data_IF_488467575541
#
_entry.id   IF_488467575541
#
_cell.length_a   1.000
_cell.length_b   1.000
_cell.length_c   1.000
_cell.angle_alpha   90.00
_cell.angle_beta   90.00
_cell.angle_gamma   90.00
#
_symmetry.space_group_name_H-M   'P 1'
#
loop_
_entity.id
_entity.type
_entity.pdbx_description
1 polymer ?
#
# COMPACT_ATOMS: atom_id res chain seq x y z
N UNK A 1 -26.72 10.30 -14.62
CA UNK A 1 -26.18 8.76 -13.58
C UNK A 1 -25.85 7.82 -14.49
N UNK A 2 -26.79 7.35 -14.94
CA UNK A 2 -26.05 6.01 -15.70
C UNK A 2 -24.35 6.10 -16.67
N UNK A 3 -24.29 6.77 -16.95
CA UNK A 3 -23.39 7.07 -17.74
C UNK A 3 -22.03 6.76 -16.57
N UNK A 4 -21.96 7.67 -15.58
CA UNK A 4 -21.33 7.30 -14.37
C UNK A 4 -21.41 6.15 -14.22
N UNK A 5 -22.18 5.91 -13.54
CA UNK A 5 -22.37 3.98 -13.11
C UNK A 5 -21.55 2.96 -14.44
N UNK A 6 -21.85 3.53 -15.59
CA UNK A 6 -21.87 2.93 -16.83
C UNK A 6 -19.71 3.17 -16.95
N UNK A 7 -19.25 4.29 -16.57
CA UNK A 7 -17.65 4.11 -16.68
C UNK A 7 -16.85 3.82 -15.42
N UNK A 8 -17.59 3.89 -14.21
CA UNK A 8 -16.68 3.01 -13.21
C UNK A 8 -17.20 2.08 -13.01
N UNK A 9 -18.11 1.00 -14.00
CA UNK A 9 -18.10 -0.58 -14.15
C UNK A 9 -16.89 -0.67 -15.10
N UNK A 10 -17.08 -0.31 -16.05
CA UNK A 10 -15.67 -0.47 -17.31
C UNK A 10 -14.79 -0.07 -16.98
N UNK A 11 -14.16 1.05 -15.76
CA UNK A 11 -13.17 1.07 -14.54
C UNK A 11 -12.70 -0.26 -13.81
N UNK A 12 -14.07 -0.76 -13.54
CA UNK A 12 -13.88 -1.82 -12.72
C UNK A 12 -13.67 -3.74 -13.25
N UNK A 13 -14.15 -3.23 -14.85
CA UNK A 13 -13.73 -4.31 -15.53
C UNK A 13 -12.17 -4.24 -15.64
N UNK A 14 -11.77 -3.16 -16.10
CA UNK A 14 -10.37 -2.65 -16.94
C UNK A 14 -9.62 -3.33 -15.66
N UNK A 15 -9.81 -2.85 -14.14
CA UNK A 15 -8.36 -3.49 -13.50
C UNK A 15 -8.94 -4.61 -11.97
N UNK A 16 -9.94 -5.49 -12.42
CA UNK A 16 -10.61 -6.29 -11.74
C UNK A 16 -8.88 -7.39 -12.15
N UNK A 17 -8.58 -7.83 -12.65
CA UNK A 17 -7.63 -8.65 -13.05
C UNK A 17 -5.97 -8.15 -12.15
N UNK A 18 -5.99 -7.12 -12.35
CA UNK A 18 -4.77 -6.61 -11.62
C UNK A 18 -4.98 -6.45 -10.50
N UNK A 19 -5.91 -6.12 -9.52
CA UNK A 19 -6.28 -5.84 -8.71
C UNK A 19 -5.92 -7.71 -7.66
N UNK A 20 -6.41 -8.51 -8.28
CA UNK A 20 -6.29 -9.96 -8.31
C UNK A 20 -5.24 -10.22 -8.09
N UNK A 21 -4.34 -10.42 -9.23
CA UNK A 21 -2.81 -10.37 -9.93
C UNK A 21 -2.33 -9.74 -8.06
N UNK A 22 -2.03 -8.30 -7.97
CA UNK A 22 -1.25 -7.62 -7.19
C UNK A 22 -1.78 -7.74 -5.63
N UNK A 23 -3.28 -8.15 -5.31
CA UNK A 23 -3.58 -8.60 -3.97
C UNK A 23 -2.53 -10.36 -3.44
N UNK A 24 -2.59 -11.38 -4.77
CA UNK A 24 -2.40 -12.45 -4.45
C UNK A 24 -0.76 -12.41 -4.59
N UNK A 25 0.11 -11.45 -5.29
CA UNK A 25 1.20 -11.33 -4.85
C UNK A 25 2.00 -10.49 -3.54
N UNK A 26 0.82 -9.83 -2.74
CA UNK A 26 1.19 -9.29 -1.77
C UNK A 26 0.97 -10.62 -0.66
N UNK A 27 -0.41 -11.51 -1.32
CA UNK A 27 -0.23 -12.68 -0.04
C UNK A 27 0.61 -13.69 -0.24
N UNK A 28 1.54 -13.87 -1.30
CA UNK A 28 2.57 -14.66 -1.57
C UNK A 28 3.92 -13.96 -0.48
N UNK A 29 4.24 -13.05 -1.02
CA UNK A 29 5.05 -12.25 -0.38
C UNK A 29 5.02 -12.72 1.26
N UNK A 30 4.11 -12.33 1.90
CA UNK A 30 3.38 -12.23 3.27
C UNK A 30 3.42 -13.75 4.10
N UNK A 31 3.01 -14.36 2.77
CA UNK A 31 3.12 -15.72 3.25
C UNK A 31 4.67 -16.76 3.12
N UNK A 32 5.17 -16.56 2.00
CA UNK A 32 6.43 -17.08 2.17
C UNK A 32 8.05 -16.68 1.94
N UNK A 33 7.92 -15.84 1.89
CA UNK A 33 8.98 -15.05 2.12
C UNK A 33 9.62 -14.53 3.13
N UNK A 34 10.65 -14.87 3.59
CA UNK A 34 10.96 -14.35 5.36
C UNK A 34 11.93 -13.43 5.15
N UNK A 35 12.05 -12.47 6.63
CA UNK A 35 12.33 -10.99 6.97
C UNK A 35 14.34 -11.51 6.41
N UNK A 36 14.78 -12.41 6.54
CA UNK A 36 16.50 -12.38 5.61
C UNK A 36 16.28 -12.48 4.78
N UNK A 37 15.29 -12.91 3.86
CA UNK A 37 15.48 -12.66 2.22
C UNK A 37 15.46 -11.66 1.93
N UNK A 38 13.99 -10.74 2.47
CA UNK A 38 13.98 -9.22 1.83
C UNK A 38 15.35 -8.66 2.61
N UNK A 39 15.24 -8.38 3.69
CA UNK A 39 16.43 -7.54 3.87
C UNK A 39 18.12 -7.51 3.13
N UNK A 40 18.14 -8.74 2.77
CA UNK A 40 19.38 -8.90 1.89
C UNK A 40 18.49 -8.50 0.49
N UNK A 41 17.76 -8.73 0.40
CA UNK A 41 17.66 -8.04 -1.70
C UNK A 41 17.57 -6.51 -1.71
N UNK A 42 16.70 -5.99 -0.46
CA UNK A 42 16.79 -4.62 -0.05
C UNK A 42 17.26 -4.34 0.86
N UNK A 43 18.77 -4.27 1.19
CA UNK A 43 19.45 -3.71 2.38
C UNK A 43 19.72 -2.77 2.47
N UNK A 44 19.63 -1.51 1.63
CA UNK A 44 19.56 -0.16 1.78
C UNK A 44 19.33 0.73 0.92
N UNK A 45 19.37 2.19 0.46
CA UNK A 45 19.17 3.04 -0.50
C UNK A 45 19.82 3.25 -1.57
N UNK A 46 21.03 2.15 -1.88
CA UNK A 46 22.03 2.74 -2.34
C UNK A 46 21.17 2.18 -3.85
N UNK A 47 22.22 2.87 -4.91
CA UNK A 47 21.44 3.09 -6.07
C UNK A 47 21.07 1.41 -6.67
N UNK A 48 22.37 0.95 -6.59
CA UNK A 48 21.84 -0.69 -6.81
C UNK A 48 21.18 -1.40 -6.24
N UNK A 49 20.41 -1.36 -4.86
CA UNK A 49 19.30 -1.59 -4.35
C UNK A 49 18.03 -1.17 -4.81
N UNK A 50 18.23 0.47 -5.15
CA UNK A 50 16.82 1.22 -6.02
C UNK A 50 16.58 0.45 -7.38
N UNK A 51 17.63 0.08 -7.63
CA UNK A 51 17.67 -0.20 -9.31
C UNK A 51 16.50 -1.61 -9.61
N UNK A 52 17.41 -2.45 -8.31
CA UNK A 52 16.86 -3.83 -8.51
C UNK A 52 15.51 -3.58 -7.81
N UNK A 53 14.99 -2.78 -6.50
CA UNK A 53 13.62 -2.42 -6.25
C UNK A 53 13.00 -2.11 -7.52
N UNK A 54 13.35 -1.13 -8.26
CA UNK A 54 12.48 -0.66 -9.83
C UNK A 54 12.35 -1.93 -10.50
N UNK A 55 13.17 -2.25 -10.83
CA UNK A 55 13.50 -3.79 -12.05
C UNK A 55 12.30 -4.92 -10.92
N UNK A 56 12.18 -5.05 -9.94
CA UNK A 56 10.92 -5.80 -9.34
C UNK A 56 9.56 -5.03 -9.54
N UNK A 57 9.74 -3.67 -9.09
CA UNK A 57 8.49 -3.07 -9.63
C UNK A 57 7.14 -2.87 -10.35
N UNK A 58 8.65 -2.54 -11.50
CA UNK A 58 8.41 -2.95 -13.08
C UNK A 58 8.07 -4.47 -13.34
N UNK A 59 8.18 -5.25 -13.08
CA UNK A 59 7.90 -6.56 -13.53
C UNK A 59 6.33 -7.22 -12.24
N UNK A 60 5.89 -6.25 -11.53
CA UNK A 60 5.19 -6.27 -10.26
C UNK A 60 3.85 -5.95 -11.52
N UNK A 61 2.78 -5.89 -10.48
CA UNK A 61 1.21 -5.63 -11.36
C UNK A 61 0.98 -3.91 -10.89
N UNK A 62 0.61 -2.93 -12.35
CA UNK A 62 0.42 -1.87 -12.38
C UNK A 62 -0.52 -1.33 -11.31
N UNK A 63 -1.16 -2.26 -10.23
CA UNK A 63 -2.33 -1.47 -9.26
C UNK A 63 -2.18 -0.91 -8.15
N UNK A 64 -2.10 0.68 -8.15
CA UNK A 64 -1.32 1.35 -6.67
C UNK A 64 -1.81 0.95 -5.60
N UNK A 65 -2.94 0.05 -5.11
CA UNK A 65 -3.81 -0.33 -3.78
C UNK A 65 -2.13 -1.58 -3.94
N UNK A 66 -2.54 -2.76 -4.67
CA UNK A 66 -1.29 -3.17 -4.68
C UNK A 66 0.03 -3.12 -4.08
N UNK A 67 0.62 -2.37 -5.04
CA UNK A 67 1.74 -1.77 -5.09
C UNK A 67 1.97 -1.16 -3.63
N UNK A 68 0.87 -0.42 -2.79
CA UNK A 68 1.27 -0.06 -1.85
C UNK A 68 1.23 -1.15 -0.36
N UNK A 69 0.90 -1.89 -0.55
CA UNK A 69 0.21 -3.34 0.37
C UNK A 69 1.33 -4.14 -0.17
N UNK A 70 2.21 -4.40 -1.23
CA UNK A 70 3.11 -4.86 -1.22
C UNK A 70 4.45 -4.26 -0.58
N UNK A 71 4.69 -2.69 -1.03
CA UNK A 71 5.47 -1.42 0.10
C UNK A 71 5.52 -1.94 1.08
N UNK A 72 4.17 -2.60 1.75
CA UNK A 72 4.50 -2.43 3.34
C UNK A 72 4.79 -3.51 3.86
N UNK A 73 4.04 -4.93 3.09
CA UNK A 73 4.88 -5.96 2.97
C UNK A 73 6.51 -6.35 3.37
N UNK A 74 7.01 -5.69 2.04
CA UNK A 74 8.52 -5.63 1.95
C UNK A 74 8.89 -4.66 3.30
N UNK A 75 8.76 -3.69 3.52
CA UNK A 75 9.35 -2.97 4.81
C UNK A 75 8.95 -3.75 5.59
N UNK A 76 7.91 -4.30 6.41
CA UNK A 76 7.69 -5.04 7.51
C UNK A 76 8.66 -5.94 7.46
N UNK A 77 9.05 -6.72 6.10
CA UNK A 77 10.07 -7.82 5.99
C UNK A 77 11.51 -7.35 6.42
N UNK A 78 11.67 -6.17 6.79
CA UNK A 78 12.84 -5.66 6.72
C UNK A 78 14.02 -5.20 5.31
N UNK A 79 13.04 -4.74 4.29
CA UNK A 79 13.67 -4.48 3.81
C UNK A 79 13.79 -2.25 3.75
N UNK A 80 14.73 -1.55 3.20
CA UNK A 80 14.86 -0.43 3.73
C UNK A 80 13.99 0.52 2.97
N UNK A 81 12.86 1.23 3.98
CA UNK A 81 11.82 2.15 3.55
C UNK A 81 12.15 2.91 2.29
N UNK A 82 13.10 3.14 2.05
CA UNK A 82 13.38 4.08 0.53
C UNK A 82 13.52 3.39 -0.60
N UNK A 83 13.72 1.94 -0.67
CA UNK A 83 13.83 0.89 -1.49
C UNK A 83 12.45 0.26 -1.70
N UNK A 84 11.92 0.24 -0.51
CA UNK A 84 9.83 -0.23 -0.33
C UNK A 84 9.53 0.81 -1.37
N UNK A 85 9.30 2.11 -1.41
CA UNK A 85 9.08 3.38 -1.67
C UNK A 85 9.28 2.89 -3.03
N UNK A 86 10.93 3.46 -3.52
CA UNK A 86 11.23 2.94 -4.95
C UNK A 86 10.41 1.61 -5.76
N UNK A 87 10.19 0.99 -4.95
CA UNK A 87 9.18 -0.26 -5.65
C UNK A 87 8.33 0.02 -5.93
N UNK A 88 7.57 0.05 -4.53
CA UNK A 88 6.05 1.16 -5.09
C UNK A 88 5.84 2.03 -5.93
N UNK A 89 6.61 3.19 -6.74
CA UNK A 89 6.74 3.95 -7.44
C UNK A 89 6.64 3.36 -8.95
N UNK A 90 7.73 2.62 -8.89
CA UNK A 90 8.05 1.75 -10.13
C UNK A 90 6.80 0.46 -10.56
N UNK A 91 6.55 -0.04 -9.70
CA UNK A 91 5.13 -1.23 -9.65
C UNK A 91 3.91 -0.05 -10.02
N UNK A 92 3.88 1.10 -10.23
CA UNK A 92 3.03 1.63 -11.06
C UNK A 92 3.13 2.66 -12.18
N UNK A 93 4.20 2.99 -12.23
CA UNK A 93 4.63 3.71 -13.27
C UNK A 93 5.52 3.46 -14.55
N UNK A 94 6.39 2.23 -13.83
CA UNK A 94 7.12 1.65 -15.17
C UNK A 94 6.40 0.39 -15.79
N UNK A 95 5.20 -0.14 -15.14
CA UNK A 95 5.04 -1.57 -15.85
C UNK A 95 4.75 -1.24 -17.47
N UNK A 96 5.08 -2.61 -17.88
CA UNK A 96 4.93 -2.88 -19.42
C UNK A 96 3.56 -2.42 -20.20
N UNK A 97 2.40 -3.13 -19.21
CA UNK A 97 1.13 -2.53 -19.60
C UNK A 97 0.64 -1.43 -19.57
N UNK A 98 1.03 -0.45 -18.68
CA UNK A 98 0.54 0.68 -18.93
C UNK A 98 1.54 1.47 -19.85
N UNK A 99 2.75 1.26 -20.21
CA UNK A 99 3.19 1.59 -21.58
C UNK A 99 2.60 1.54 -23.23
N UNK A 100 1.96 0.02 -22.71
CA UNK A 100 1.36 -0.66 -23.70
C UNK A 100 0.05 0.33 -24.13
N UNK A 101 -1.02 0.73 -23.20
CA UNK A 101 -1.82 1.18 -23.11
C UNK A 101 -2.08 2.95 -23.17
N UNK A 102 -0.50 3.66 -22.94
CA UNK A 102 -0.34 4.97 -23.35
C UNK A 102 0.04 5.27 -24.98
N UNK A 103 0.43 3.96 -25.39
CA UNK A 103 1.16 3.95 -26.65
C UNK A 103 -0.19 4.27 -27.63
N UNK A 104 -1.24 3.26 -27.02
CA UNK A 104 -2.31 3.14 -27.87
C UNK A 104 -3.20 4.79 -28.10
N UNK A 105 -3.51 4.91 -26.61
CA UNK A 105 -4.68 6.05 -26.48
C UNK A 105 -3.81 7.79 -27.01
N UNK A 106 -2.70 7.37 -26.44
CA UNK A 106 -2.03 9.08 -26.26
C UNK A 106 -1.10 9.21 -27.20
N UNK A 107 -0.31 8.07 -27.57
CA UNK A 107 0.73 8.24 -28.68
C UNK A 107 2.22 7.53 -27.62
N UNK A 108 3.11 7.30 -28.78
CA UNK A 108 4.60 6.79 -28.08
C UNK A 108 5.15 8.06 -27.38
N UNK A 109 5.15 8.78 -27.68
CA UNK A 109 6.07 10.05 -26.96
C UNK A 109 5.87 10.26 -25.85
N UNK A 110 4.17 10.20 -25.30
CA UNK A 110 3.73 9.88 -23.73
C UNK A 110 4.83 8.68 -22.96
N UNK A 111 4.71 7.49 -23.74
CA UNK A 111 4.97 6.15 -23.27
C UNK A 111 6.24 6.43 -23.12
N UNK A 112 7.19 7.10 -24.02
CA UNK A 112 8.35 7.85 -23.46
C UNK A 112 8.94 8.32 -22.79
N UNK A 113 7.90 9.43 -22.36
CA UNK A 113 7.91 10.88 -21.56
C UNK A 113 8.02 9.80 -20.22
N UNK A 114 6.60 8.47 -20.18
CA UNK A 114 6.79 7.80 -18.98
C UNK A 114 7.98 7.00 -18.95
N UNK A 115 8.43 6.71 -19.12
CA UNK A 115 9.42 5.25 -19.32
C UNK A 115 10.92 6.23 -18.73
N UNK A 116 10.83 7.67 -19.30
CA UNK A 116 12.12 8.23 -19.00
C UNK A 116 11.93 8.71 -17.47
N UNK A 117 10.54 9.72 -17.41
CA UNK A 117 10.12 9.98 -16.53
C UNK A 117 10.04 9.64 -15.01
N UNK A 118 9.51 8.37 -15.18
CA UNK A 118 9.45 7.36 -13.78
C UNK A 118 10.69 7.31 -13.28
N UNK A 119 11.84 6.67 -13.86
CA UNK A 119 12.99 6.29 -13.21
C UNK A 119 14.09 7.78 -12.69
N UNK A 120 13.13 9.14 -13.44
CA UNK A 120 13.78 10.48 -13.04
C UNK A 120 12.86 10.87 -11.98
N UNK A 121 11.64 10.86 -11.63
CA UNK A 121 10.51 11.29 -10.63
C UNK A 121 11.11 9.90 -9.24
N UNK A 122 11.19 8.83 -9.55
CA UNK A 122 12.21 7.94 -8.47
C UNK A 122 13.31 8.69 -7.92
N UNK A 123 14.17 8.76 -8.52
CA UNK A 123 15.75 9.20 -8.42
C UNK A 123 14.98 10.61 -7.84
N UNK A 124 14.37 11.81 -7.74
CA UNK A 124 14.08 13.03 -7.04
C UNK A 124 13.38 12.64 -5.77
N UNK A 125 12.64 11.58 -5.44
CA UNK A 125 11.88 10.91 -4.92
C UNK A 125 13.21 10.60 -3.61
N UNK A 126 14.36 9.60 -3.89
CA UNK A 126 15.42 8.77 -3.20
C UNK A 126 16.46 10.22 -3.31
N UNK A 127 16.46 11.13 -3.48
CA UNK A 127 17.48 12.60 -3.44
C UNK A 127 16.80 13.80 -2.26
N UNK A 128 14.69 13.40 -2.27
CA UNK A 128 14.43 14.50 -0.93
C UNK A 128 14.27 13.55 0.19
N UNK A 129 14.62 12.48 -0.07
CA UNK A 129 14.73 11.26 1.11
C UNK A 129 15.60 11.22 1.81
N UNK A 130 17.18 11.28 1.38
CA UNK A 130 18.02 11.85 1.38
C UNK A 130 18.37 12.57 2.62
N UNK A 131 17.65 13.85 1.62
CA UNK A 131 17.63 15.15 2.26
C UNK A 131 16.85 15.38 3.65
N UNK A 132 15.56 15.09 3.67
CA UNK A 132 14.33 15.43 4.49
C UNK A 132 14.59 13.99 5.45
N UNK A 133 14.38 13.11 5.32
CA UNK A 133 13.98 11.44 5.93
C UNK A 133 14.85 11.78 7.11
N UNK A 134 14.05 11.96 8.43
CA UNK A 134 15.06 12.11 9.41
C UNK A 134 14.48 10.47 10.29
N UNK A 135 15.74 10.15 10.98
CA UNK A 135 15.65 9.17 11.60
C UNK A 135 14.52 8.87 12.77
N UNK A 136 14.00 10.00 13.43
CA UNK A 136 13.04 9.80 14.73
C UNK A 136 11.68 9.20 13.42
N UNK A 137 11.23 9.72 12.57
CA UNK A 137 10.05 9.62 11.26
C UNK A 137 10.11 8.18 10.91
N UNK A 138 11.28 7.83 10.51
CA UNK A 138 10.93 6.61 9.84
C UNK A 138 10.78 5.66 11.52
N UNK A 139 11.52 5.51 12.55
CA UNK A 139 11.38 4.79 13.32
C UNK A 139 9.96 5.00 13.95
N UNK A 140 9.39 5.87 13.81
CA UNK A 140 7.72 6.31 14.10
C UNK A 140 7.10 5.16 13.10
N UNK A 141 7.58 5.32 11.82
CA UNK A 141 6.67 4.71 10.95
C UNK A 141 6.99 3.33 11.24
N UNK A 142 8.09 2.81 11.23
CA UNK A 142 8.43 1.22 11.64
C UNK A 142 7.80 0.76 12.57
N UNK A 143 7.68 1.63 13.99
CA UNK A 143 6.81 1.16 15.08
C UNK A 143 5.25 1.19 14.93
N UNK A 144 4.91 2.12 14.08
CA UNK A 144 3.59 2.48 13.05
C UNK A 144 3.12 1.03 12.81
N UNK A 145 4.12 0.61 11.30
CA UNK A 145 3.46 -0.58 10.78
C UNK A 145 4.18 -1.98 11.47
N UNK A 146 4.71 -2.17 12.80
CA UNK A 146 4.85 -3.49 13.33
C UNK A 146 4.05 -3.42 14.53
N UNK A 147 3.32 -1.75 14.80
CA UNK A 147 1.84 -1.62 15.93
C UNK A 147 0.97 -2.30 14.92
N UNK A 148 0.38 -3.43 14.98
CA UNK A 148 -0.68 -4.02 14.80
C UNK A 148 -1.70 -3.45 15.46
N UNK A 149 -2.16 -2.11 14.76
CA UNK A 149 -3.44 -1.43 15.57
C UNK A 149 -4.57 -1.76 15.00
N UNK A 150 -4.99 -2.90 16.31
CA UNK A 150 -6.49 -2.99 15.95
C UNK A 150 -7.87 -2.45 15.58
N UNK A 151 -7.66 -2.61 14.19
CA UNK A 151 -9.32 -1.93 13.36
C UNK A 151 -9.33 -2.83 12.48
N UNK A 152 -10.62 -2.74 11.70
CA UNK A 152 -10.55 -3.67 10.23
C UNK A 152 -9.94 -3.87 9.37
N UNK A 153 -8.52 -3.52 9.72
CA UNK A 153 -7.71 -4.45 8.59
C UNK A 153 -6.64 -5.42 9.40
N UNK A 154 -6.57 -5.45 10.57
CA UNK A 154 -5.52 -5.98 11.40
C UNK A 154 -5.74 -7.01 12.40
N UNK A 155 -6.61 -7.76 11.65
CA UNK A 155 -6.16 -9.58 12.69
C UNK A 155 -4.72 -10.04 12.35
N UNK A 156 -3.75 -9.30 11.41
CA UNK A 156 -2.53 -9.90 10.75
C UNK A 156 -1.38 -10.09 11.48
N UNK A 157 -1.11 -9.02 12.48
CA UNK A 157 0.19 -9.11 13.46
C UNK A 157 -0.21 -10.11 14.59
N UNK A 158 -1.22 -10.93 15.58
CA UNK A 158 -1.40 -11.70 16.32
C UNK A 158 -1.29 -13.07 15.49
N UNK A 159 -1.16 -13.43 14.25
CA UNK A 159 -1.19 -14.58 13.67
C UNK A 159 -0.44 -14.36 12.62
N UNK A 160 1.07 -14.50 12.59
CA UNK A 160 1.91 -14.89 12.36
C UNK A 160 1.91 -16.11 11.02
N UNK A 161 0.75 -16.16 10.11
CA UNK A 161 0.78 -17.55 9.41
C UNK A 161 2.09 -17.28 8.09
N UNK A 162 3.24 -17.05 8.28
CA UNK A 162 4.24 -17.33 7.52
C UNK A 162 4.73 -18.07 7.88
N UNK A 163 5.09 -19.11 6.47
CA UNK A 163 5.86 -20.63 6.32
C UNK A 163 6.90 -19.97 5.99
N UNK A 164 8.03 -20.46 7.03
CA UNK A 164 9.50 -19.71 6.62
C UNK A 164 10.03 -21.22 6.57
N UNK A 165 9.68 -22.66 6.89
CA UNK A 165 10.27 -23.74 6.82
C UNK A 165 10.57 -24.32 5.46
N UNK A 166 11.58 -25.09 4.97
CA UNK A 166 11.23 -25.83 4.24
C UNK A 166 11.68 -25.24 2.18
N UNK A 167 12.53 -25.96 1.85
CA UNK A 167 12.32 -25.57 0.61
C UNK A 167 12.70 -24.03 -0.47
N UNK A 168 13.34 -23.79 -1.84
CA UNK A 168 13.19 -22.36 -2.26
C UNK A 168 11.58 -21.72 -2.12
N UNK A 169 11.53 -20.63 -2.67
CA UNK A 169 9.96 -19.72 -2.05
C UNK A 169 9.07 -20.26 -2.80
N UNK A 170 9.19 -21.00 -3.84
CA UNK A 170 7.82 -21.79 -5.00
C UNK A 170 7.35 -23.08 -4.33
N UNK A 171 8.56 -23.64 -3.48
CA UNK A 171 7.88 -24.81 -3.25
C UNK A 171 7.19 -24.33 -1.66
N UNK A 172 7.86 -23.37 -0.86
CA UNK A 172 6.81 -23.26 0.43
C UNK A 172 5.49 -22.48 -0.29
N UNK A 173 4.99 -21.77 -1.25
CA UNK A 173 3.63 -21.10 -1.97
C UNK A 173 3.13 -22.50 -2.39
N UNK A 174 3.25 -23.70 -3.01
CA UNK A 174 2.87 -24.38 -3.49
C UNK A 174 2.57 -25.21 -2.24
N UNK A 175 3.21 -25.27 -1.30
CA UNK A 175 3.09 -26.43 0.16
C UNK A 175 1.82 -25.75 0.75
N UNK A 176 0.72 -26.95 1.61
CA UNK A 176 -0.52 -27.13 1.51
C UNK A 176 -0.56 -25.84 2.73
N UNK A 177 0.35 -25.85 3.68
CA UNK A 177 0.39 -24.79 5.15
C UNK A 177 0.71 -23.29 3.64
N UNK A 178 1.26 -23.26 3.21
CA UNK A 178 1.75 -21.88 1.71
C UNK A 178 0.31 -21.62 1.14
N UNK A 179 -0.25 -22.29 0.78
CA UNK A 179 -1.23 -22.46 0.20
C UNK A 179 -2.48 -21.63 1.17
N UNK A 180 -2.62 -22.04 1.79
CA UNK A 180 -3.74 -21.80 3.07
C UNK A 180 -2.89 -20.47 3.65
N UNK A 181 -2.40 -20.40 3.93
CA UNK A 181 -1.20 -18.62 4.42
C UNK A 181 -2.03 -17.44 3.39
N UNK A 182 -1.43 -18.26 2.01
CA UNK A 182 -1.61 -17.14 0.70
C UNK A 182 -2.98 -16.88 1.10
N UNK A 183 -4.05 -18.06 0.95
CA UNK A 183 -5.59 -17.40 0.46
C UNK A 183 -6.07 -16.69 2.23
N UNK A 184 -5.23 -17.07 3.24
CA UNK A 184 -5.81 -16.13 4.04
C UNK A 184 -5.16 -14.65 4.14
N UNK A 185 -4.32 -14.26 3.87
CA UNK A 185 -3.68 -12.74 3.13
C UNK A 185 -4.79 -12.44 2.17
N UNK A 186 -4.74 -12.92 0.98
CA UNK A 186 -5.81 -12.42 0.44
C UNK A 186 -7.06 -11.69 0.52
N UNK A 187 -7.58 -13.14 1.01
CA UNK A 187 -8.74 -12.28 1.52
C UNK A 187 -9.13 -11.52 2.59
N UNK A 188 -8.07 -11.18 3.94
CA UNK A 188 -7.75 -10.68 4.89
C UNK A 188 -7.53 -9.24 3.66
N UNK A 189 -6.54 -8.84 2.96
CA UNK A 189 -6.26 -7.32 2.57
C UNK A 189 -6.88 -7.06 1.34
N UNK A 190 -8.08 -7.80 1.47
CA UNK A 190 -9.29 -7.72 0.17
C UNK A 190 -10.13 -7.07 0.77
N UNK A 191 -11.23 -7.52 2.08
CA UNK A 191 -11.55 -7.21 3.64
C UNK A 191 -11.38 -5.83 3.86
N UNK A 192 -9.92 -5.27 4.44
CA UNK A 192 -9.58 -3.87 4.37
C UNK A 192 -9.38 -3.04 3.44
N UNK A 193 -9.83 -3.28 1.91
CA UNK A 193 -9.85 -2.06 1.28
C UNK A 193 -10.87 -1.69 0.06
N UNK A 194 -11.60 -2.95 -0.05
CA UNK A 194 -12.67 -2.88 -0.77
C UNK A 194 -13.82 -1.60 -0.75
N UNK A 195 -14.31 -1.05 0.67
CA UNK A 195 -14.82 0.08 0.42
C UNK A 195 -14.62 1.07 -0.41
N UNK A 196 -13.42 1.34 0.17
CA UNK A 196 -12.13 2.64 -0.98
C UNK A 196 -11.97 2.43 -2.01
N UNK A 197 -11.61 1.45 -2.33
CA UNK A 197 -11.79 0.98 -4.10
C UNK A 197 -13.25 1.35 -4.75
N UNK A 198 -14.13 0.75 -4.08
CA UNK A 198 -15.73 1.10 -4.68
C UNK A 198 -16.04 2.29 -4.14
N UNK A 199 -15.72 2.68 -3.20
CA UNK A 199 -15.69 4.59 -3.42
C UNK A 199 -14.80 5.30 -4.32
N UNK A 200 -13.95 5.02 -4.78
CA UNK A 200 -12.88 5.73 -5.75
C UNK A 200 -13.47 5.74 -7.03
N UNK A 201 -14.25 4.41 -7.22
CA UNK A 201 -14.09 4.02 -8.76
C UNK A 201 -15.44 4.60 -8.76
N UNK A 202 -15.96 5.05 -7.87
CA UNK A 202 -17.90 5.87 -8.07
C UNK A 202 -17.80 7.05 -8.11
N UNK A 203 -16.75 7.79 -7.88
CA UNK A 203 -16.05 9.32 -7.83
C UNK A 203 -15.65 9.67 -9.23
N UNK A 204 -15.07 8.75 -9.41
CA UNK A 204 -14.19 8.68 -11.03
C UNK A 204 -14.75 8.48 -11.97
N UNK A 205 -15.57 7.57 -12.31
CA UNK A 205 -16.81 7.55 -12.84
C UNK A 205 -17.93 8.80 -12.91
N UNK A 206 -18.28 9.65 -11.83
CA UNK A 206 -18.90 10.33 -11.26
C UNK A 206 -18.28 11.75 -12.23
N UNK A 207 -17.39 12.09 -12.67
CA UNK A 207 -16.07 13.02 -12.46
C UNK A 207 -15.88 13.25 -14.18
N UNK A 208 -15.78 11.78 -14.77
CA UNK A 208 -15.46 11.49 -16.16
C UNK A 208 -16.38 11.84 -16.53
N UNK A 209 -17.92 11.63 -16.39
CA UNK A 209 -19.36 11.62 -16.99
C UNK A 209 -19.96 12.86 -16.96
N UNK A 210 -19.28 14.05 -16.23
CA UNK A 210 -20.32 15.24 -15.66
C UNK A 210 -19.46 16.02 -15.73
N UNK A 211 -18.16 16.10 -15.67
CA UNK A 211 -17.36 17.62 -15.79
C UNK A 211 -16.88 17.48 -17.32
N UNK A 212 -17.26 18.62 -17.96
CA UNK A 212 -17.51 19.02 -19.32
C UNK A 212 -15.82 19.37 -19.37
N UNK A 213 -15.41 19.58 -21.05
CA UNK A 213 -14.26 19.48 -21.34
C UNK A 213 -14.36 20.86 -21.55
N UNK A 214 -14.70 22.46 -21.39
CA UNK A 214 -14.83 23.57 -21.64
C UNK A 214 -14.33 23.66 -20.27
N UNK A 215 -14.67 23.27 -19.08
CA UNK A 215 -13.99 23.68 -17.72
C UNK A 215 -12.68 23.20 -17.56
N UNK A 216 -12.45 22.04 -18.24
CA UNK A 216 -10.94 21.74 -18.24
C UNK A 216 -9.60 23.02 -18.51
N UNK A 217 -10.39 23.29 -20.28
CA UNK A 217 -9.63 23.94 -20.81
C UNK A 217 -9.57 25.34 -20.25
N UNK A 218 -10.58 25.92 -19.03
CA UNK A 218 -10.54 27.19 -18.44
C UNK A 218 -9.45 26.71 -17.25
N UNK A 219 -9.72 25.44 -16.98
CA UNK A 219 -8.88 25.16 -15.56
C UNK A 219 -7.54 25.14 -15.99
N UNK A 220 -7.05 24.69 -17.17
CA UNK A 220 -5.54 24.91 -17.55
C UNK A 220 -4.85 25.77 -17.99
N UNK A 221 -5.87 26.91 -17.71
CA UNK A 221 -4.87 28.27 -18.40
C UNK A 221 -4.26 27.80 -20.04
N UNK A 222 -5.16 26.94 -20.70
CA UNK A 222 -4.79 26.76 -22.22
C UNK A 222 -4.53 28.03 -23.36
N UNK A 223 -4.90 29.42 -22.81
CA UNK A 223 -4.66 30.54 -23.92
C UNK A 223 -3.36 30.61 -23.86
N UNK A 224 -2.13 30.63 -23.04
CA UNK A 224 -1.04 31.11 -22.85
C UNK A 224 -0.37 29.69 -22.60
N UNK A 225 0.53 29.23 -23.57
CA UNK A 225 1.12 28.16 -23.82
C UNK A 225 2.31 28.19 -22.69
N UNK A 226 3.20 29.46 -22.28
CA UNK A 226 4.13 29.19 -21.00
C UNK A 226 3.13 29.15 -19.75
N UNK A 227 2.05 29.53 -19.56
CA UNK A 227 1.33 29.78 -17.98
C UNK A 227 0.98 27.98 -18.12
N UNK A 228 0.60 27.47 -19.40
CA UNK A 228 0.07 26.20 -19.10
C UNK A 228 1.23 25.13 -18.70
N UNK A 229 2.55 25.21 -19.20
CA UNK A 229 3.72 24.13 -19.26
C UNK A 229 4.15 24.69 -18.15
N UNK A 230 3.93 25.76 -16.96
CA UNK A 230 4.28 25.75 -15.56
C UNK A 230 3.19 25.25 -15.00
N UNK A 231 1.59 25.26 -15.19
CA UNK A 231 0.81 25.24 -14.28
C UNK A 231 0.32 23.56 -14.17
N UNK A 232 0.55 23.45 -15.26
CA UNK A 232 -0.06 21.92 -15.91
C UNK A 232 0.76 21.09 -14.80
N UNK A 233 2.41 20.77 -14.81
CA UNK A 233 2.47 19.59 -14.52
C UNK A 233 2.35 20.16 -12.28
N UNK A 234 1.94 21.02 -12.02
CA UNK A 234 2.01 21.94 -10.94
C UNK A 234 0.50 21.06 -10.44
N UNK A 235 -0.90 21.14 -10.97
CA UNK A 235 -1.78 20.93 -10.90
C UNK A 235 -2.67 19.29 -11.11
N UNK A 236 -1.83 19.17 -12.13
CA UNK A 236 -2.12 17.54 -12.91
C UNK A 236 -1.98 16.69 -11.34
N UNK A 237 -0.98 16.83 -10.67
CA UNK A 237 -1.14 15.84 -9.79
C UNK A 237 -2.82 15.74 -8.62
N UNK A 238 -3.18 17.08 -8.66
CA UNK A 238 -3.84 17.76 -7.71
C UNK A 238 -5.33 17.03 -8.26
N UNK A 239 -5.30 16.90 -9.60
CA UNK A 239 -6.67 16.64 -10.87
C UNK A 239 -6.75 14.93 -10.51
N UNK A 240 -5.62 14.15 -10.75
CA UNK A 240 -5.10 12.95 -9.96
C UNK A 240 -5.93 12.37 -8.55
N UNK A 241 -5.42 13.60 -7.79
CA UNK A 241 -5.73 13.07 -6.19
C UNK A 241 -7.24 13.15 -6.20
N UNK A 242 -7.73 14.07 -6.77
CA UNK A 242 -9.67 14.74 -6.99
C UNK A 242 -10.26 13.25 -7.80
N UNK A 243 -9.72 12.58 -9.16
CA UNK A 243 -9.95 12.21 -9.67
C UNK A 243 -10.41 10.62 -8.80
N UNK A 244 -9.77 10.42 -7.40
CA UNK A 244 -9.29 9.08 -7.34
C UNK A 244 -8.90 7.71 -8.18
N UNK A 245 -8.52 8.04 -9.55
CA UNK A 245 -8.16 7.01 -10.63
C UNK A 245 -6.70 6.55 -10.24
N UNK A 246 -6.53 5.07 -10.39
CA UNK A 246 -5.46 4.19 -10.13
C UNK A 246 -4.49 4.65 -11.60
N UNK A 247 -3.45 4.12 -11.83
CA UNK A 247 -2.79 4.33 -12.71
C UNK A 247 -3.27 3.94 -14.32
N UNK A 248 -3.85 2.68 -14.04
CA UNK A 248 -4.50 2.33 -15.52
C UNK A 248 -5.73 3.31 -16.01
N UNK A 249 -6.45 3.62 -14.82
CA UNK A 249 -7.57 4.49 -15.02
C UNK A 249 -7.50 5.97 -15.41
N UNK A 250 -5.75 6.38 -15.15
CA UNK A 250 -5.35 7.36 -15.21
C UNK A 250 -5.28 7.95 -17.19
N UNK A 251 -4.83 6.92 -17.30
CA UNK A 251 -4.54 7.05 -19.02
C UNK A 251 -5.83 7.30 -19.46
N UNK A 252 -7.22 6.80 -19.74
CA UNK A 252 -8.18 7.60 -20.37
C UNK A 252 -8.82 8.48 -19.75
N UNK A 253 -8.66 9.48 -18.95
CA UNK A 253 -8.86 10.49 -18.29
C UNK A 253 -7.59 11.53 -18.44
N UNK A 254 -6.07 11.00 -18.57
CA UNK A 254 -5.12 11.60 -19.19
C UNK A 254 -5.26 12.14 -20.89
N UNK A 255 -5.67 11.21 -21.58
CA UNK A 255 -6.46 11.57 -23.07
C UNK A 255 -7.37 12.52 -23.13
N UNK A 256 -8.45 12.74 -22.04
CA UNK A 256 -9.33 13.48 -22.07
C UNK A 256 -8.90 15.07 -21.68
N UNK A 257 -8.25 15.11 -20.34
CA UNK A 257 -7.29 16.03 -20.14
C UNK A 257 -6.74 16.55 -20.85
N UNK A 258 -5.70 16.24 -21.87
CA UNK A 258 -4.64 16.24 -23.18
C UNK A 258 -5.55 17.28 -24.05
N UNK A 259 -6.58 16.82 -24.69
CA UNK A 259 -8.07 17.32 -24.94
C UNK A 259 -8.18 18.31 -25.13
N UNK A 260 -8.32 18.55 -23.47
CA UNK A 260 -8.88 19.22 -22.40
C UNK A 260 -8.26 20.51 -22.56
N UNK A 261 -6.86 20.47 -22.77
CA UNK A 261 -5.64 21.36 -22.96
C UNK A 261 -4.63 21.07 -21.85
N UNK A 262 -4.57 20.31 -21.10
CA UNK A 262 -3.41 20.83 -20.43
C UNK A 262 -1.73 20.68 -21.25
N UNK A 263 -0.88 20.56 -20.38
CA UNK A 263 0.53 20.27 -20.88
C UNK A 263 0.88 19.01 -21.06
N UNK A 264 2.05 19.17 -21.62
CA UNK A 264 2.35 17.31 -21.82
C UNK A 264 3.14 17.05 -20.34
N UNK A 265 3.73 17.80 -19.55
CA UNK A 265 4.46 17.29 -18.52
C UNK A 265 3.11 17.53 -17.34
N UNK A 266 2.34 18.11 -17.66
CA UNK A 266 1.07 18.26 -17.00
C UNK A 266 0.62 16.98 -16.89
N UNK A 267 0.29 16.03 -18.13
CA UNK A 267 -0.43 15.05 -18.30
C UNK A 267 0.64 13.40 -17.20
N UNK A 268 2.26 13.86 -17.64
CA UNK A 268 3.00 13.11 -17.12
C UNK A 268 2.60 12.62 -15.39
N UNK A 269 3.45 14.14 -14.93
CA UNK A 269 2.99 14.80 -13.71
C UNK A 269 1.17 14.10 -13.00
N UNK A 270 0.60 14.22 -13.77
CA UNK A 270 -1.09 13.29 -13.44
C UNK A 270 -0.98 11.93 -13.71
N UNK A 271 -0.34 11.81 -14.41
CA UNK A 271 -0.04 9.95 -14.59
C UNK A 271 0.52 9.35 -13.43
N UNK A 272 1.42 10.43 -12.83
CA UNK A 272 2.23 9.70 -11.86
C UNK A 272 1.59 9.86 -10.62
N UNK A 273 0.83 10.28 -10.19
CA UNK A 273 0.12 10.97 -9.47
C UNK A 273 -0.66 10.02 -8.45
N UNK A 274 -1.11 8.93 -9.27
CA UNK A 274 -1.95 7.87 -8.72
C UNK A 274 -1.23 7.34 -7.55
N UNK A 275 -0.29 7.63 -6.42
CA UNK A 275 -0.02 7.13 -5.62
C UNK A 275 -0.62 8.17 -4.38
N UNK A 276 -1.09 9.05 -4.82
CA UNK A 276 -1.59 10.53 -3.94
C UNK A 276 -2.57 10.97 -4.02
N UNK A 277 -3.62 9.85 -4.48
CA UNK A 277 -5.28 9.69 -4.03
C UNK A 277 -5.53 9.43 -2.95
N UNK A 278 -6.62 9.97 -2.46
CA UNK A 278 -7.01 10.29 -0.55
C UNK A 278 -7.13 8.69 -0.31
N UNK A 279 -7.98 8.32 -0.70
CA UNK A 279 -7.70 6.35 -0.02
C UNK A 279 -6.38 6.16 0.21
N UNK A 280 -5.21 5.66 -0.72
CA UNK A 280 -4.25 5.90 -0.67
C UNK A 280 -3.18 6.71 0.79
N UNK A 281 -3.38 7.57 0.44
CA UNK A 281 -3.42 8.76 1.87
C UNK A 281 -3.41 8.08 3.16
N UNK A 282 -5.06 7.43 2.86
CA UNK A 282 -5.44 7.45 4.07
C UNK A 282 -4.88 6.11 4.63
N UNK A 283 -4.81 4.97 3.51
CA UNK A 283 -3.69 3.40 3.88
C UNK A 283 -2.49 3.85 4.35
N UNK A 284 -1.71 5.01 3.67
CA UNK A 284 -0.04 5.25 4.01
C UNK A 284 -0.15 5.68 5.94
N UNK A 285 -1.53 7.06 6.34
CA UNK A 285 -2.09 6.84 7.23
C UNK A 285 -2.11 5.96 8.26
N UNK A 286 -3.15 4.65 7.93
CA UNK A 286 -3.16 3.53 9.07
C UNK A 286 -1.80 3.00 8.44
N UNK A 287 -0.54 2.60 8.09
CA UNK A 287 0.17 2.44 7.57
C UNK A 287 1.34 2.64 8.25
N UNK A 288 1.73 4.55 8.16
CA UNK A 288 3.28 4.48 8.56
C UNK A 288 2.46 6.05 9.67
N UNK A 289 1.41 6.36 10.02
CA UNK A 289 1.27 7.37 10.83
C UNK A 289 0.86 8.51 9.92
N UNK A 290 0.10 9.72 10.48
CA UNK A 290 -0.27 11.17 10.29
C UNK A 290 0.95 11.97 9.49
N UNK A 291 2.12 11.43 10.70
CA UNK A 291 3.32 12.72 9.87
C UNK A 291 4.24 12.32 8.88
N UNK A 292 4.39 10.42 8.85
CA UNK A 292 4.89 9.82 8.12
C UNK A 292 3.80 10.22 6.45
N UNK A 293 2.92 9.98 6.01
CA UNK A 293 1.77 10.24 5.69
C UNK A 293 2.05 11.89 4.63
N UNK A 294 1.79 12.52 5.84
CA UNK A 294 2.04 13.80 5.26
C UNK A 294 3.74 14.75 4.89
N UNK A 295 4.62 13.76 4.93
CA UNK A 295 6.11 13.95 4.54
C UNK A 295 6.00 12.89 3.30
N UNK A 296 5.52 11.55 2.80
CA UNK A 296 5.21 10.95 2.30
C UNK A 296 4.48 11.86 0.80
N UNK A 297 3.31 12.50 1.59
CA UNK A 297 2.60 13.52 0.79
C UNK A 297 3.52 14.22 -0.43
N UNK A 298 4.21 15.28 0.68
CA UNK A 298 5.11 16.48 0.38
C UNK A 298 6.23 16.15 -1.01
N UNK A 299 6.94 15.07 -0.34
CA UNK A 299 7.87 14.78 -1.03
C UNK A 299 7.48 13.82 -2.32
N UNK A 300 6.78 13.22 -2.02
CA UNK A 300 6.37 12.75 -3.62
C UNK A 300 5.56 13.79 -4.67
N UNK A 301 4.44 14.37 -4.46
CA UNK A 301 4.06 15.35 -4.77
C UNK A 301 5.04 16.28 -5.53
N UNK A 302 6.01 16.99 -4.76
CA UNK A 302 6.95 17.48 -5.23
C UNK A 302 7.84 16.74 -5.97
N UNK A 303 8.39 15.42 -6.28
CA UNK A 303 8.92 14.68 -7.23
C UNK A 303 8.11 14.68 -8.68
N UNK A 304 6.90 14.29 -8.18
CA UNK A 304 6.17 14.03 -9.80
C UNK A 304 6.08 15.42 -10.28
N UNK A 305 6.28 16.67 -9.56
CA UNK A 305 5.80 18.26 -10.29
C UNK A 305 6.96 18.35 -10.81
N UNK A 306 8.06 18.18 -10.08
CA UNK A 306 9.36 18.21 -10.71
C UNK A 306 9.98 17.47 -11.91
N UNK A 307 9.55 15.73 -11.46
CA UNK A 307 9.68 15.14 -13.19
C UNK A 307 9.17 15.34 -14.30
N UNK A 308 7.68 15.89 -13.92
CA UNK A 308 6.82 16.70 -15.16
C UNK A 308 7.20 18.06 -15.81
N UNK A 309 7.89 18.97 -15.10
CA UNK A 309 8.44 19.67 -15.78
C UNK A 309 9.83 19.91 -16.00
N UNK A 310 10.36 18.80 -15.90
CA UNK A 310 11.87 18.49 -16.51
C UNK A 310 11.16 17.86 -17.75
N UNK A 311 10.50 16.62 -17.69
CA UNK A 311 9.95 16.15 -19.54
C UNK A 311 9.63 17.47 -19.77
N UNK A 312 8.52 18.05 -19.66
CA UNK A 312 7.96 19.25 -20.96
C UNK A 312 9.22 20.22 -21.23
N UNK A 313 10.22 20.48 -19.98
CA UNK A 313 11.62 21.18 -21.04
C UNK A 313 12.30 20.43 -21.85
N UNK A 314 12.55 19.36 -21.20
CA UNK A 314 13.56 18.35 -22.03
C UNK A 314 12.49 18.06 -23.65
N UNK A 315 11.31 17.50 -23.39
CA UNK A 315 11.20 17.17 -24.80
C UNK A 315 10.41 18.23 -25.30
N UNK A 316 10.07 19.16 -24.60
CA UNK A 316 10.11 20.71 -26.15
C UNK A 316 11.01 21.03 -26.51
N UNK A 317 12.32 21.17 -25.59
CA UNK A 317 13.56 21.39 -26.07
C UNK A 317 14.07 20.37 -27.75
N UNK A 318 13.59 19.16 -27.39
CA UNK A 318 13.98 18.33 -28.26
C UNK A 318 12.63 18.21 -29.50
N UNK A 319 11.81 18.98 -29.37
CA UNK A 319 10.22 18.82 -30.38
C UNK A 319 9.88 17.75 -30.55
N UNK A 320 9.98 17.26 -29.17
CA UNK A 320 9.43 15.58 -29.27
C UNK A 320 7.96 15.65 -28.74
N UNK A 321 7.64 17.03 -28.04
CA UNK A 321 5.89 17.14 -27.53
C UNK A 321 5.26 16.68 -29.01
N UNK A 322 3.90 16.11 -28.84
CA UNK A 322 3.13 15.88 -30.01
C UNK A 322 2.32 17.23 -30.65
N UNK A 323 2.48 17.33 -31.28
CA UNK A 323 1.34 18.81 -32.33
C UNK A 323 0.13 18.76 -32.25
N UNK A 324 -0.62 17.37 -32.54
CA UNK A 324 -2.13 17.61 -32.72
C UNK A 324 -2.32 16.67 -31.17
N UNK A 325 -3.64 17.46 -30.86
CA UNK A 325 -4.41 16.78 -29.64
C UNK A 325 -5.35 15.87 -29.49
N UNK A 326 -5.40 15.00 -30.42
CA UNK A 326 -6.18 14.51 -30.54
C UNK A 326 -6.16 12.54 -30.10
N UNK A 327 -6.32 12.28 -28.81
CA UNK A 327 -6.15 11.13 -27.95
C UNK A 327 -7.22 10.81 -27.87
N UNK A 328 -6.99 9.56 -28.14
CA UNK A 328 -8.12 8.75 -28.05
C UNK A 328 -9.00 8.25 -26.95
N UNK A 329 -10.11 8.57 -26.78
CA UNK A 329 -11.07 8.75 -25.13
C UNK A 329 -11.69 7.17 -25.45
N UNK A 330 -11.38 6.45 -24.62
CA UNK A 330 -11.72 5.19 -24.20
C UNK A 330 -12.96 5.06 -24.05
N UNK A 331 -14.05 4.56 -25.14
CA UNK A 331 -15.77 4.24 -24.74
C UNK A 331 -15.45 3.49 -23.76
N UNK A 332 -16.80 3.31 -22.73
CA UNK A 332 -17.34 2.32 -22.20
C UNK A 332 -17.91 1.09 -22.82
N UNK A 333 -17.62 0.65 -23.51
CA UNK A 333 -17.78 -0.78 -23.98
C UNK A 333 -17.08 -1.85 -23.67
N UNK A 334 -17.23 -2.74 -23.06
CA UNK A 334 -16.82 -4.10 -22.85
C UNK A 334 -16.57 -4.97 -24.22
N UNK A 335 -15.54 -4.72 -24.07
CA UNK A 335 -15.20 -5.88 -25.37
C UNK A 335 -14.42 -7.22 -25.08
N UNK A 336 -15.28 -8.46 -25.61
CA UNK A 336 -14.49 -9.41 -25.67
C UNK A 336 -12.36 -9.54 -26.24
N UNK A 337 -11.59 -8.76 -25.27
CA UNK A 337 -10.63 -8.74 -25.36
C UNK A 337 -9.00 -9.15 -24.30
N UNK A 338 -8.31 -8.84 -24.12
CA UNK A 338 -7.13 -9.74 -23.08
C UNK A 338 -7.65 -9.39 -21.77
N UNK A 339 -8.01 -8.54 -21.19
CA UNK A 339 -8.97 -8.27 -20.29
C UNK A 339 -9.80 -9.14 -19.78
N UNK A 340 -10.85 -9.21 -20.75
CA UNK A 340 -11.44 -9.94 -20.51
C UNK A 340 -11.71 -11.33 -20.38
N UNK A 341 -10.35 -11.74 -21.05
CA UNK A 341 -10.03 -13.55 -21.02
C UNK A 341 -8.86 -13.11 -19.37
N UNK A 342 -7.91 -12.19 -19.09
CA UNK A 342 -7.48 -12.30 -17.59
C UNK A 342 -8.53 -11.99 -16.79
N UNK A 343 -9.40 -11.59 -16.78
CA UNK A 343 -10.56 -11.10 -15.85
C UNK A 343 -11.19 -12.69 -15.55
N UNK A 344 -11.47 -13.59 -16.33
CA UNK A 344 -11.90 -15.01 -15.95
C UNK A 344 -10.49 -15.73 -15.39
N UNK A 345 -9.43 -15.91 -15.99
CA UNK A 345 -8.20 -16.35 -15.18
C UNK A 345 -8.35 -15.93 -13.89
N UNK A 346 -8.03 -14.62 -13.46
CA UNK A 346 -7.59 -14.38 -12.11
C UNK A 346 -9.22 -14.48 -10.94
N UNK A 347 -10.26 -13.91 -11.80
CA UNK A 347 -11.52 -14.27 -10.74
C UNK A 347 -11.37 -15.84 -10.61
N UNK A 348 -11.30 -16.43 -11.21
CA UNK A 348 -11.14 -18.13 -11.08
C UNK A 348 -10.26 -18.29 -9.83
N UNK A 349 -8.68 -17.83 -10.21
CA UNK A 349 -7.85 -17.81 -8.76
C UNK A 349 -8.67 -17.46 -7.91
N UNK A 350 -9.40 -16.11 -7.50
CA UNK A 350 -9.29 -15.82 -6.43
C UNK A 350 -10.87 -16.02 -5.80
N UNK A 351 -11.49 -17.26 -6.51
CA UNK A 351 -12.75 -18.34 -6.79
C UNK A 351 -11.81 -19.14 -5.63
N UNK A 352 -10.78 -19.58 -5.94
CA UNK A 352 -10.08 -20.77 -5.23
C UNK A 352 -9.35 -20.41 -3.71
N UNK A 353 -8.76 -19.22 -4.03
CA UNK A 353 -8.08 -18.43 -2.89
C UNK A 353 -9.65 -18.34 -1.48
N UNK A 354 -10.86 -17.69 -2.00
CA UNK A 354 -12.05 -17.44 -1.09
C UNK A 354 -12.21 -18.80 -0.75
N UNK A 355 -12.53 -19.68 -1.68
CA UNK A 355 -13.11 -21.09 -1.20
C UNK A 355 -11.94 -21.66 -0.34
N UNK A 356 -10.84 -21.81 -0.44
CA UNK A 356 -10.19 -22.40 0.31
C UNK A 356 -10.12 -21.57 1.78
N UNK A 357 -9.59 -20.65 1.68
CA UNK A 357 -9.83 -19.33 2.78
C UNK A 357 -10.98 -19.62 4.04
N UNK A 358 -12.28 -19.63 3.45
CA UNK A 358 -13.50 -19.93 3.33
C UNK A 358 -13.36 -21.72 4.20
N UNK A 359 -12.72 -22.47 3.74
CA UNK A 359 -12.74 -23.84 4.51
C UNK A 359 -11.76 -24.22 5.16
N UNK A 360 -10.79 -23.23 5.51
CA UNK A 360 -9.50 -23.53 6.77
C UNK A 360 -9.96 -22.08 7.93
N UNK A 361 -11.12 -21.73 7.69
CA UNK A 361 -11.29 -21.09 8.88
C UNK A 361 -11.20 -19.41 9.11
N UNK A 362 -10.86 -18.32 7.86
CA UNK A 362 -10.77 -17.28 7.86
C UNK A 362 -11.69 -16.27 8.39
N UNK A 363 -13.16 -16.71 8.36
CA UNK A 363 -14.13 -16.58 8.65
C UNK A 363 -14.09 -16.07 10.23
N UNK A 364 -13.78 -17.28 11.24
CA UNK A 364 -13.01 -16.87 12.64
C UNK A 364 -12.39 -15.59 12.61
N UNK A 365 -11.48 -15.24 11.87
CA UNK A 365 -10.38 -14.40 12.03
C UNK A 365 -10.73 -13.33 11.16
N UNK A 366 -12.17 -13.11 10.59
CA UNK A 366 -12.59 -11.90 9.89
C UNK A 366 -13.32 -11.05 11.11
N UNK A 367 -14.22 -11.83 11.79
CA UNK A 367 -15.30 -11.42 13.35
C UNK A 367 -14.39 -11.02 14.21
N UNK A 368 -12.75 -11.57 13.96
CA UNK A 368 -11.66 -11.13 15.12
C UNK A 368 -11.36 -9.21 15.16
N UNK A 369 -11.45 -9.33 13.45
CA UNK A 369 -11.14 -8.15 12.90
C UNK A 369 -12.06 -6.89 13.11
N UNK A 370 -13.51 -7.39 13.47
CA UNK A 370 -14.73 -6.25 13.34
C UNK A 370 -15.12 -6.19 14.56
N UNK A 371 -14.12 -6.82 15.85
CA UNK A 371 -14.42 -6.84 17.03
C UNK A 371 -13.77 -5.75 17.86
N UNK A 372 -14.43 -4.69 18.84
CA UNK A 372 -13.96 -3.59 19.10
C UNK A 372 -12.78 -4.31 20.35
N UNK A 373 -11.82 -3.30 20.83
CA UNK A 373 -10.86 -3.99 21.70
C UNK A 373 -11.47 -3.85 22.70
N UNK A 374 -11.36 -5.43 23.10
CA UNK A 374 -11.78 -5.59 24.52
C UNK A 374 -10.88 -4.75 25.74
N UNK A 375 -11.36 -4.15 26.56
CA UNK A 375 -10.86 -3.48 27.48
C UNK A 375 -9.80 -4.29 28.26
N UNK A 376 -8.81 -3.63 28.83
CA UNK A 376 -7.76 -4.37 29.44
C UNK A 376 -8.28 -5.08 30.82
N UNK A 377 -9.49 -4.80 31.37
CA UNK A 377 -10.38 -4.66 32.26
C UNK A 377 -10.76 -6.41 32.10
N UNK A 378 -11.12 -6.85 31.04
CA UNK A 378 -11.91 -7.89 30.48
C UNK A 378 -11.04 -8.72 29.87
N UNK A 379 -9.47 -8.66 29.84
CA UNK A 379 -8.59 -9.59 29.65
C UNK A 379 -8.36 -10.08 31.06
N UNK A 380 -8.69 -9.59 31.49
CA UNK A 380 -8.59 -10.10 33.45
C UNK A 380 -9.75 -11.43 33.79
N UNK A 381 -10.82 -11.22 32.40
CA UNK A 381 -11.96 -11.88 33.19
C UNK A 381 -12.18 -12.90 33.23
N UNK A 382 -11.24 -12.98 31.41
CA UNK A 382 -11.39 -14.82 31.17
C UNK A 382 -10.03 -15.72 31.61
N UNK A 383 -9.10 -15.07 32.35
CA UNK A 383 -7.46 -15.48 32.73
C UNK A 383 -8.87 -15.58 34.33
N UNK A 384 -9.67 -16.82 34.51
CA UNK A 384 -9.80 -17.69 36.11
C UNK A 384 -9.16 -16.79 37.00
N UNK A 385 -9.52 -15.90 37.56
CA UNK A 385 -9.37 -15.13 38.92
C UNK A 385 -9.88 -16.19 40.06
N UNK A 386 -9.72 -17.35 40.17
CA UNK A 386 -9.87 -17.55 41.62
C UNK A 386 -8.71 -16.67 42.42
N UNK A 387 -9.69 -16.49 43.01
CA UNK A 387 -9.17 -15.41 44.47
C UNK A 387 -8.14 -15.91 45.15
N UNK A 388 -6.95 -15.05 45.58
CA UNK A 388 -5.25 -15.98 45.53
C UNK A 388 -6.31 -16.08 47.56
N UNK A 389 -5.38 -17.28 47.17
CA UNK A 389 -5.76 -18.05 48.76
C UNK A 389 -5.18 -17.54 49.96
N UNK A 390 -4.49 -16.05 49.46
CA UNK A 390 -3.39 -16.13 50.91
C UNK A 390 -2.42 -14.85 49.89
N UNK A 391 -1.53 -13.97 51.28
CA UNK A 391 -1.01 -12.69 50.62
C UNK A 391 -0.08 -13.36 51.34
N UNK A 392 1.38 -13.37 51.05
CA UNK A 392 2.82 -13.56 52.02
C UNK A 392 3.46 -12.50 51.62
N UNK A 393 4.50 -12.16 52.74
CA UNK A 393 5.68 -11.72 52.64
C UNK A 393 6.97 -12.22 51.84
N UNK A 394 7.56 -11.57 50.52
CA UNK A 394 8.33 -12.14 49.35
C UNK A 394 9.99 -12.24 51.00
N UNK A 395 10.15 -11.25 51.72
CA UNK A 395 11.05 -11.39 52.80
C UNK A 395 11.09 -12.48 53.99
N UNK A 396 9.52 -12.73 54.43
CA UNK A 396 9.27 -13.46 55.59
C UNK A 396 7.87 -14.15 55.67
N UNK A 397 8.07 -15.70 54.60
CA UNK A 397 7.44 -16.63 54.66
C UNK A 397 6.33 -17.06 55.47
N UNK A 398 6.45 -16.53 56.96
CA UNK A 398 5.70 -17.04 58.24
C UNK A 398 4.85 -15.84 58.20
N UNK A 399 4.83 -15.08 57.51
CA UNK A 399 3.76 -13.41 57.63
C UNK A 399 2.54 -13.63 56.45
N UNK A 400 1.72 -14.01 56.94
CA UNK A 400 0.58 -14.86 55.93
C UNK A 400 -0.30 -13.44 56.21
N UNK A 401 -1.15 -13.17 55.36
CA UNK A 401 -2.41 -12.43 55.63
C UNK A 401 -3.58 -12.93 54.46
N UNK A 402 -4.93 -13.22 55.03
CA UNK A 402 -5.99 -12.98 54.00
C UNK A 402 -6.33 -12.00 53.37
N UNK A 403 -6.09 -10.60 53.35
CA UNK A 403 -5.87 -9.41 53.06
C UNK A 403 -4.82 -8.63 52.93
N UNK A 404 -5.06 -7.89 51.60
CA UNK A 404 -3.53 -7.35 51.24
C UNK A 404 -3.39 -6.15 52.30
N UNK A 405 -2.40 -6.27 52.65
CA UNK A 405 -1.38 -5.00 54.02
C UNK A 405 0.14 -5.25 54.02
N UNK A 406 0.99 -4.37 54.65
CA UNK A 406 2.07 -4.35 55.14
C UNK A 406 2.73 -5.10 55.63
N UNK A 407 4.28 -5.95 55.65
CA UNK A 407 4.28 -6.61 56.67
C UNK A 407 5.20 -5.83 57.57
N UNK A 408 4.59 -6.21 58.83
CA UNK A 408 4.73 -5.76 60.14
C UNK A 408 6.62 -6.06 60.47
N UNK A 409 7.44 -7.07 59.97
CA UNK A 409 8.64 -6.97 59.96
C UNK A 409 9.38 -5.87 59.23
N UNK A 410 9.28 -5.70 57.69
CA UNK A 410 10.27 -5.27 57.34
C UNK A 410 9.12 -4.03 56.01
N UNK A 411 8.02 -3.88 56.60
CA UNK A 411 7.10 -2.67 55.88
C UNK A 411 6.96 -2.98 54.70
N UNK A 412 7.43 -4.17 53.61
CA UNK A 412 6.89 -4.25 52.32
C UNK A 412 5.66 -4.67 52.10
N UNK A 413 5.07 -4.29 51.34
CA UNK A 413 3.39 -4.79 50.91
C UNK A 413 3.88 -6.53 50.27
N UNK A 414 2.64 -6.93 51.33
CA UNK A 414 2.14 -8.43 51.42
C UNK A 414 1.77 -8.80 49.99
N UNK A 415 2.47 -9.88 49.06
CA UNK A 415 2.42 -10.71 47.44
C UNK A 415 1.73 -11.68 47.88
N UNK A 416 0.26 -11.55 46.58
CA UNK A 416 -0.63 -12.72 46.66
C UNK A 416 0.34 -14.22 46.60
N UNK A 417 -0.20 -15.19 47.00
CA UNK A 417 0.83 -16.61 47.17
C UNK A 417 0.38 -17.19 45.71
N UNK A 418 -0.19 -17.15 44.72
CA UNK A 418 0.16 -17.63 43.24
C UNK A 418 1.40 -16.57 42.56
N UNK A 419 1.62 -15.70 43.16
CA UNK A 419 2.23 -14.77 42.08
C UNK A 419 4.03 -15.33 43.13
N UNK A 420 4.25 -16.08 43.60
CA UNK A 420 5.96 -16.90 44.18
C UNK A 420 6.25 -17.89 43.58
N UNK A 421 5.33 -18.35 43.01
CA UNK A 421 5.85 -19.65 41.93
C UNK A 421 6.79 -19.43 40.52
N UNK A 422 6.61 -18.12 39.83
CA UNK A 422 7.26 -17.61 38.60
C UNK A 422 9.03 -17.09 38.88
N UNK A 423 9.22 -17.32 39.81
CA UNK A 423 10.79 -16.53 39.57
C UNK A 423 11.79 -17.82 40.08
N UNK A 424 12.59 -18.36 38.48
CA UNK A 424 13.41 -19.44 38.94
C UNK A 424 15.04 -18.78 39.77
N UNK A 425 15.45 -19.67 40.46
CA UNK A 425 16.48 -19.12 40.99
C UNK A 425 17.66 -18.99 40.49
N UNK A 426 18.44 -17.75 40.59
CA UNK A 426 20.23 -17.50 40.07
C UNK A 426 20.93 -18.24 39.77
N UNK A 427 21.36 -19.06 39.35
CA UNK A 427 22.92 -19.85 39.21
C UNK A 427 23.76 -19.17 39.30
N UNK A 428 24.67 -19.47 40.56
CA UNK A 428 25.59 -19.12 41.77
C UNK A 428 26.68 -19.44 40.20
N UNK A 429 28.11 -19.47 39.73
CA UNK A 429 28.76 -19.67 39.00
C UNK A 429 29.99 -20.22 40.70
N UNK A 430 30.45 -21.89 40.68
CA UNK A 430 31.69 -21.78 41.66
C UNK A 430 32.64 -21.66 40.37
N UNK A 431 33.82 -20.76 41.41
CA UNK A 431 35.12 -19.99 41.14
C UNK A 431 36.10 -21.63 40.35
#
# INVERSE_FOLDING_TARGET
MWSALALSFAMTWEITWALIVGFTLSAVVQAVVSKSQMSRLLPDDSPRSIAVACGLGAASSSCSYAAVALARSLFQKGAHFTAAMAFEFASTNLVIELGIIMAILLGWQFTLAEFAGGPLMIAILVLLFRLFLRRPLLESARRQAERGLRGSMEGHAAMDMSVTEGGNVLERALSPRGFTAISHYFVMDWAAIWKDIAGGLLIAGALGAWVPVEFWRAFFLSGDPRVAALWGPVVGPLVSMASFVCSIGNVPLAAVLWNGGISFGGVISFIFADLLIFPILNIYRKYYGGRMTGFLFVTSYLAMVAAGLVVELVFGALGLIPAERHAIVAEAQITFNYTSVLNLIFLALAALLVWRAARTGVGAMLAEMDSPPRSRTEQVADGSTRAPAGYVCPMHPEVRSDRPGRCPKCGMALQPEAAHEREPPKHVHPT
#
